data_IF_383788939933
#
_entry.id   IF_383788939933
#
_cell.length_a   1.000
_cell.length_b   1.000
_cell.length_c   1.000
_cell.angle_alpha   90.00
_cell.angle_beta   90.00
_cell.angle_gamma   90.00
#
_symmetry.space_group_name_H-M   'P 1'
#
loop_
_entity.id
_entity.type
_entity.pdbx_description
1 polymer ?
#
# COMPACT_ATOMS: atom_id res chain seq x y z
N UNK A 1 4.36 9.44 21.76
CA UNK A 1 3.52 8.97 20.82
C UNK A 1 2.30 9.21 21.19
N UNK A 2 2.01 7.77 21.65
CA UNK A 2 0.70 7.76 22.66
C UNK A 2 0.29 8.37 23.27
N UNK A 3 0.56 9.44 24.05
CA UNK A 3 -0.14 10.33 25.22
C UNK A 3 -0.26 11.74 24.09
N UNK A 4 0.69 11.71 23.07
CA UNK A 4 0.58 12.94 21.56
C UNK A 4 -0.49 12.28 21.24
N UNK A 5 -0.89 11.48 21.16
CA UNK A 5 -2.24 10.63 20.35
C UNK A 5 -3.51 11.21 21.31
N UNK A 6 -3.38 11.03 22.10
CA UNK A 6 -4.74 10.88 23.21
C UNK A 6 -4.98 12.11 23.50
N UNK A 7 -3.63 13.47 23.44
CA UNK A 7 -3.87 14.56 23.34
C UNK A 7 -4.44 15.37 21.80
N UNK A 8 -4.52 14.56 20.77
CA UNK A 8 -5.72 14.96 19.43
C UNK A 8 -4.49 15.49 18.46
N UNK A 9 -2.79 15.12 18.98
CA UNK A 9 -1.21 15.66 18.41
C UNK A 9 -0.80 14.92 17.63
N UNK A 10 -1.33 14.29 16.15
CA UNK A 10 -1.01 13.57 15.42
C UNK A 10 0.53 13.94 14.22
N UNK A 11 0.69 15.47 14.47
CA UNK A 11 1.19 15.68 13.71
C UNK A 11 2.74 15.75 14.52
N UNK A 12 4.06 15.41 13.82
CA UNK A 12 5.17 15.03 14.59
C UNK A 12 5.99 16.63 14.76
N UNK A 13 5.29 17.56 13.90
CA UNK A 13 5.67 18.83 14.17
C UNK A 13 5.35 19.59 15.05
N UNK A 14 4.06 19.64 14.98
CA UNK A 14 2.78 19.78 16.66
C UNK A 14 3.27 18.76 17.82
N UNK A 15 3.90 17.63 17.70
CA UNK A 15 4.46 17.35 18.40
C UNK A 15 5.83 17.70 19.31
N UNK A 16 6.32 18.20 18.22
CA UNK A 16 7.78 18.48 18.51
C UNK A 16 7.47 19.36 19.79
N UNK A 17 6.44 20.31 19.06
CA UNK A 17 6.27 22.05 19.68
C UNK A 17 5.55 21.64 20.85
N UNK A 18 4.65 20.16 21.35
CA UNK A 18 4.27 20.16 22.55
C UNK A 18 5.82 19.73 23.68
N UNK A 19 6.63 18.97 22.83
CA UNK A 19 7.59 18.53 23.71
C UNK A 19 8.36 19.65 24.48
N UNK A 20 8.47 20.61 23.98
CA UNK A 20 9.21 21.72 23.91
C UNK A 20 8.47 22.79 25.06
N UNK A 21 7.45 22.89 24.89
CA UNK A 21 6.44 24.43 25.61
C UNK A 21 5.26 23.68 26.42
N UNK A 22 4.95 22.06 26.33
CA UNK A 22 3.90 21.56 27.38
C UNK A 22 4.24 20.90 28.52
N UNK A 23 3.67 21.19 29.50
CA UNK A 23 4.07 20.79 30.88
C UNK A 23 4.08 19.16 31.10
N UNK A 24 3.03 18.79 30.60
CA UNK A 24 2.37 17.25 30.78
C UNK A 24 4.07 16.69 29.42
N UNK A 25 4.04 17.00 28.81
CA UNK A 25 4.92 16.40 27.89
C UNK A 25 6.69 16.59 28.36
N UNK A 26 6.60 17.81 28.86
CA UNK A 26 8.58 18.14 29.96
C UNK A 26 8.23 17.12 31.02
N UNK A 27 7.47 17.09 31.42
CA UNK A 27 7.15 15.83 32.58
C UNK A 27 7.43 14.87 32.11
N UNK A 28 6.56 13.67 31.10
CA UNK A 28 7.22 12.49 30.51
C UNK A 28 8.32 12.70 29.72
N UNK A 29 9.11 13.71 29.52
CA UNK A 29 10.57 13.46 29.04
C UNK A 29 11.28 13.52 30.34
N UNK A 30 11.02 13.59 31.41
CA UNK A 30 12.07 13.72 32.34
C UNK A 30 13.06 14.71 32.62
N UNK A 31 12.87 16.12 32.00
CA UNK A 31 13.45 16.89 31.74
C UNK A 31 14.49 17.07 30.40
N UNK A 32 14.78 15.74 29.45
CA UNK A 32 15.26 15.01 28.73
C UNK A 32 15.04 16.11 27.55
N UNK A 33 15.95 16.36 26.56
CA UNK A 33 15.73 17.19 25.49
C UNK A 33 15.09 16.65 24.10
N UNK A 34 13.67 17.50 24.07
CA UNK A 34 12.81 17.10 23.05
C UNK A 34 12.75 16.34 21.67
N UNK A 35 12.66 15.62 21.28
CA UNK A 35 12.65 14.61 20.43
C UNK A 35 12.10 15.73 18.59
N UNK A 36 13.11 16.23 17.61
CA UNK A 36 13.15 16.40 16.48
C UNK A 36 11.42 15.81 16.07
N UNK A 37 11.40 16.47 15.21
CA UNK A 37 9.90 16.12 14.26
C UNK A 37 10.00 14.73 13.37
N UNK A 38 11.78 14.63 12.99
CA UNK A 38 11.94 13.90 11.69
C UNK A 38 12.33 12.34 12.89
N UNK A 39 12.80 12.49 13.92
CA UNK A 39 13.00 11.83 15.09
C UNK A 39 11.58 11.04 15.34
N UNK A 40 10.84 11.59 15.45
CA UNK A 40 9.20 11.71 15.97
C UNK A 40 9.04 10.47 15.10
N UNK A 41 8.92 11.22 13.45
CA UNK A 41 8.37 10.80 12.15
C UNK A 41 9.09 8.96 12.18
N UNK A 42 10.80 9.05 12.29
CA UNK A 42 11.47 7.85 11.84
C UNK A 42 10.69 6.94 12.52
N UNK A 43 11.02 7.00 14.13
CA UNK A 43 10.67 6.33 15.04
C UNK A 43 9.52 6.00 14.70
N UNK A 44 8.26 6.61 13.89
CA UNK A 44 6.67 5.89 14.16
C UNK A 44 6.95 5.30 12.77
N UNK A 45 7.74 5.15 11.40
CA UNK A 45 7.53 4.47 10.53
C UNK A 45 8.79 3.44 10.50
N UNK A 46 9.52 3.38 11.42
CA UNK A 46 10.86 2.29 11.77
C UNK A 46 10.52 1.66 12.97
N UNK A 47 11.30 1.50 14.11
CA UNK A 47 11.02 0.60 15.47
C UNK A 47 9.53 0.76 15.61
N UNK A 48 8.87 1.87 15.31
CA UNK A 48 7.25 1.52 16.14
C UNK A 48 6.47 0.68 15.49
N UNK A 49 6.81 0.44 14.27
CA UNK A 49 5.93 0.05 13.21
C UNK A 49 5.92 -1.85 13.52
N UNK A 50 7.34 -2.25 13.71
CA UNK A 50 7.60 -3.61 14.14
C UNK A 50 7.05 -3.75 15.65
N UNK A 51 6.69 -3.54 16.47
CA UNK A 51 6.22 -3.28 17.94
C UNK A 51 5.10 -3.23 17.93
N UNK A 52 4.42 -2.72 17.23
CA UNK A 52 2.67 -1.50 17.49
C UNK A 52 1.99 -2.61 18.03
N UNK A 53 2.00 -3.28 17.06
CA UNK A 53 0.77 -4.67 16.85
C UNK A 53 1.01 -5.38 18.66
N UNK A 54 2.33 -5.90 18.83
CA UNK A 54 2.61 -6.28 19.89
C UNK A 54 2.01 -6.05 21.29
N UNK A 55 2.98 -4.32 21.32
CA UNK A 55 2.42 -3.94 22.67
C UNK A 55 0.57 -3.28 22.52
N UNK A 56 -0.13 -3.25 21.51
CA UNK A 56 -1.43 -3.78 21.31
C UNK A 56 -2.25 -4.40 21.71
N UNK A 57 -1.51 -6.08 21.62
CA UNK A 57 -2.34 -7.18 21.96
C UNK A 57 -1.60 -7.51 23.40
N UNK A 58 -0.74 -6.78 24.04
CA UNK A 58 -0.18 -7.02 25.39
C UNK A 58 -1.02 -6.02 26.36
N UNK A 59 -1.16 -4.20 25.89
CA UNK A 59 -2.72 -4.01 26.08
C UNK A 59 -3.97 -4.62 26.52
N UNK A 60 -4.26 -5.37 24.83
CA UNK A 60 -5.71 -6.35 25.55
C UNK A 60 -5.68 -6.96 26.15
N UNK A 61 -4.34 -8.16 26.82
CA UNK A 61 -4.46 -8.85 27.75
C UNK A 61 -4.69 -8.41 28.88
N UNK A 62 -3.71 -7.02 29.17
CA UNK A 62 -3.67 -6.36 30.39
C UNK A 62 -5.66 -5.68 30.76
N UNK A 63 -6.17 -5.53 29.87
CA UNK A 63 -7.62 -5.28 29.95
C UNK A 63 -8.23 -6.55 30.45
N UNK A 64 -7.93 -7.63 29.39
CA UNK A 64 -8.39 -9.25 30.59
C UNK A 64 -8.42 -9.55 31.75
N UNK A 65 -6.72 -8.88 32.02
CA UNK A 65 -6.62 -9.20 33.42
C UNK A 65 -6.81 -8.36 34.54
N UNK A 66 -7.38 -7.37 34.17
CA UNK A 66 -7.83 -6.25 34.82
C UNK A 66 -9.90 -6.58 34.99
N UNK A 67 -10.67 -7.59 34.10
CA UNK A 67 -11.62 -7.76 33.87
C UNK A 67 -12.61 -6.81 33.50
N UNK A 68 -11.85 -5.92 32.71
CA UNK A 68 -12.39 -4.96 31.72
C UNK A 68 -13.08 -5.78 30.35
N UNK A 69 -12.88 -7.02 29.82
CA UNK A 69 -13.52 -7.63 28.71
C UNK A 69 -13.60 -9.13 29.35
N UNK A 70 -14.93 -9.72 28.38
CA UNK A 70 -15.21 -10.43 29.26
C UNK A 70 -15.74 -11.82 28.65
N UNK A 71 -15.14 -11.21 27.38
CA UNK A 71 -14.94 -12.52 25.88
C UNK A 71 -16.51 -13.20 25.89
N UNK A 72 -17.67 -12.17 26.24
CA UNK A 72 -18.83 -13.02 26.15
C UNK A 72 -19.81 -13.15 24.67
N UNK A 73 -19.48 -11.60 24.34
CA UNK A 73 -19.50 -11.10 22.80
C UNK A 73 -18.50 -10.28 22.03
N UNK A 74 -18.27 -10.43 20.94
CA UNK A 74 -17.28 -9.85 20.10
C UNK A 74 -18.13 -9.49 19.02
N UNK A 75 -18.18 -7.85 18.73
CA UNK A 75 -18.42 -6.94 17.91
C UNK A 75 -17.64 -6.66 16.98
N UNK A 76 -17.68 -7.54 15.38
CA UNK A 76 -16.98 -6.80 14.57
C UNK A 76 -17.48 -5.78 13.65
N UNK A 77 -17.12 -4.73 13.20
CA UNK A 77 -17.38 -3.98 12.26
C UNK A 77 -16.00 -3.34 11.07
N UNK A 78 -16.83 -3.75 10.20
CA UNK A 78 -15.48 -2.85 8.79
C UNK A 78 -15.87 -1.70 8.40
N UNK A 79 -15.03 -0.67 8.47
CA UNK A 79 -14.70 0.41 7.76
C UNK A 79 -13.37 0.75 6.59
N UNK A 80 -14.06 1.33 5.91
CA UNK A 80 -13.14 1.77 4.62
C UNK A 80 -12.18 2.89 5.07
N UNK A 81 -10.73 3.14 4.42
CA UNK A 81 -9.68 4.01 4.95
C UNK A 81 -9.58 4.42 3.87
N UNK A 82 -9.83 6.06 3.27
CA UNK A 82 -9.19 6.17 2.35
C UNK A 82 -8.01 6.42 2.29
N UNK A 83 -6.51 5.63 1.28
CA UNK A 83 -5.47 6.20 1.07
C UNK A 83 -5.14 7.44 0.63
N UNK A 84 -3.87 8.07 0.81
CA UNK A 84 -3.49 9.10 0.19
C UNK A 84 -2.74 9.32 -1.14
N UNK A 85 -2.85 7.98 -1.91
CA UNK A 85 -2.78 7.52 -2.90
C UNK A 85 -3.32 8.36 -4.02
N UNK A 86 -2.74 8.54 -5.32
CA UNK A 86 -3.17 9.41 -6.63
C UNK A 86 -4.62 8.76 -6.76
N UNK A 87 -5.96 9.71 -6.98
CA UNK A 87 -6.85 9.08 -7.41
C UNK A 87 -7.38 8.13 -8.81
N UNK A 88 -6.01 8.61 -9.73
CA UNK A 88 -6.40 8.50 -10.86
C UNK A 88 -5.02 7.58 -11.28
N UNK A 89 -4.69 6.88 -10.61
CA UNK A 89 -3.25 5.94 -10.93
C UNK A 89 -3.56 4.74 -10.41
N UNK A 90 -4.83 4.09 -11.15
CA UNK A 90 -5.56 2.92 -10.75
C UNK A 90 -4.68 2.07 -12.15
N UNK A 91 -4.41 0.44 -11.47
CA UNK A 91 -4.10 -0.40 -12.54
C UNK A 91 -5.41 -1.55 -12.33
N UNK A 92 -6.21 -1.85 -13.19
CA UNK A 92 -7.41 -2.65 -13.37
C UNK A 92 -7.29 -4.56 -13.92
N UNK A 93 -6.75 -5.08 -12.88
CA UNK A 93 -6.52 -6.94 -13.22
C UNK A 93 -7.06 -6.79 -14.96
N UNK A 94 -8.68 -6.86 -15.10
CA UNK A 94 -9.30 -6.88 -16.48
C UNK A 94 -8.66 -6.26 -17.66
N UNK A 95 -8.14 -4.85 -17.79
CA UNK A 95 -7.94 -4.14 -18.21
C UNK A 95 -6.14 -4.69 -18.67
N UNK A 96 -5.23 -4.94 -17.90
CA UNK A 96 -3.96 -5.54 -17.73
C UNK A 96 -4.07 -6.96 -18.57
N UNK A 97 -4.82 -7.95 -18.11
CA UNK A 97 -5.30 -9.52 -18.58
C UNK A 97 -5.45 -9.12 -20.20
N UNK A 98 -6.66 -8.23 -20.56
CA UNK A 98 -6.81 -7.76 -22.09
C UNK A 98 -5.90 -7.51 -22.55
N UNK A 99 -5.23 -6.52 -22.58
CA UNK A 99 -3.88 -5.99 -22.83
C UNK A 99 -2.69 -6.83 -23.53
N UNK A 100 -2.36 -7.85 -21.95
CA UNK A 100 -1.52 -8.66 -21.98
C UNK A 100 -2.26 -9.80 -23.02
N UNK A 101 -3.57 -10.73 -23.23
CA UNK A 101 -3.96 -11.35 -24.13
C UNK A 101 -3.85 -10.94 -25.59
N UNK A 102 -3.84 -9.17 -25.55
CA UNK A 102 -4.13 -9.07 -27.07
C UNK A 102 -2.18 -9.06 -27.68
N UNK A 103 -1.08 -9.02 -26.84
CA UNK A 103 0.19 -9.15 -27.08
C UNK A 103 0.36 -10.68 -28.44
N UNK A 104 -0.65 -11.24 -28.39
CA UNK A 104 -0.46 -12.54 -28.98
C UNK A 104 0.88 -13.51 -28.28
N UNK A 105 1.71 -13.13 -27.79
CA UNK A 105 2.77 -13.80 -27.08
C UNK A 105 2.65 -15.30 -26.14
N UNK A 106 3.60 -16.13 -25.93
CA UNK A 106 2.90 -17.16 -25.34
C UNK A 106 3.68 -17.57 -24.24
N UNK A 107 4.89 -17.19 -24.16
CA UNK A 107 5.52 -17.71 -23.32
C UNK A 107 6.78 -16.24 -23.16
N UNK A 108 7.42 -16.09 -22.11
CA UNK A 108 8.31 -15.12 -22.02
C UNK A 108 9.68 -15.17 -22.34
N UNK A 109 9.92 -16.79 -22.04
CA UNK A 109 11.31 -17.17 -21.82
C UNK A 109 11.42 -17.79 -23.21
N UNK A 110 10.50 -18.10 -23.69
CA UNK A 110 10.38 -18.39 -25.69
C UNK A 110 10.97 -17.57 -26.20
N UNK A 111 10.11 -15.83 -25.94
CA UNK A 111 10.00 -15.05 -26.57
C UNK A 111 11.78 -14.10 -25.95
N UNK A 112 11.81 -14.05 -25.15
CA UNK A 112 13.22 -14.11 -24.81
C UNK A 112 14.71 -14.56 -25.28
N UNK A 113 14.84 -15.38 -25.24
CA UNK A 113 15.59 -16.44 -26.46
C UNK A 113 15.46 -16.23 -27.76
N UNK A 114 14.19 -16.43 -28.34
CA UNK A 114 14.18 -15.93 -30.14
C UNK A 114 15.13 -14.29 -30.14
N UNK A 115 14.81 -13.72 -29.11
CA UNK A 115 15.25 -12.04 -29.60
C UNK A 115 16.52 -12.12 -29.25
N UNK A 116 17.19 -13.07 -28.30
CA UNK A 116 18.50 -13.17 -28.24
C UNK A 116 19.66 -14.20 -29.11
N UNK A 117 18.67 -14.86 -29.73
CA UNK A 117 19.07 -15.62 -30.87
C UNK A 117 18.93 -14.58 -32.44
N UNK A 118 18.24 -13.69 -32.41
CA UNK A 118 18.10 -13.09 -33.64
C UNK A 118 19.19 -12.07 -33.62
N UNK A 119 19.07 -11.58 -31.93
CA UNK A 119 20.09 -9.89 -32.04
C UNK A 119 21.80 -10.41 -32.49
N UNK A 120 21.82 -11.76 -32.80
CA UNK A 120 23.22 -12.07 -32.73
C UNK A 120 23.47 -12.03 -34.27
N UNK A 121 22.84 -12.03 -35.01
CA UNK A 121 22.52 -11.49 -36.85
C UNK A 121 22.62 -10.06 -36.93
N UNK A 122 22.18 -9.41 -35.81
CA UNK A 122 22.16 -7.99 -36.43
C UNK A 122 22.87 -7.26 -35.89
N UNK A 123 23.63 -6.38 -36.81
CA UNK A 123 24.31 -5.21 -36.65
C UNK A 123 23.35 -3.94 -36.50
N UNK A 124 23.66 -3.90 -34.68
CA UNK A 124 22.81 -2.72 -34.24
C UNK A 124 23.12 -1.09 -34.63
N UNK A 125 22.09 -0.14 -35.26
CA UNK A 125 22.20 0.88 -35.60
C UNK A 125 21.67 2.09 -34.85
N UNK A 126 22.30 2.85 -33.99
CA UNK A 126 21.86 3.60 -33.09
C UNK A 126 20.80 5.03 -33.72
N UNK A 127 20.21 5.62 -33.09
CA UNK A 127 19.28 6.81 -33.59
C UNK A 127 17.89 6.33 -33.84
N UNK A 128 17.30 7.46 -33.91
CA UNK A 128 16.13 7.19 -34.85
C UNK A 128 16.35 7.77 -36.24
N UNK A 129 15.54 6.99 -37.13
CA UNK A 129 15.45 7.07 -38.39
C UNK A 129 16.22 5.88 -39.47
N UNK A 130 15.77 6.38 -40.71
CA UNK A 130 15.90 5.50 -41.98
C UNK A 130 17.26 4.59 -42.42
N UNK A 131 18.24 4.71 -41.39
CA UNK A 131 19.35 3.87 -41.80
C UNK A 131 19.54 2.62 -40.96
N UNK A 132 18.43 2.13 -40.22
CA UNK A 132 18.20 0.68 -39.34
C UNK A 132 17.74 -0.05 -40.43
N UNK A 133 18.03 -1.60 -40.71
CA UNK A 133 17.28 -2.40 -41.09
C UNK A 133 16.28 -2.62 -41.16
N UNK A 134 15.68 -3.52 -41.57
CA UNK A 134 14.11 -3.98 -42.09
C UNK A 134 13.91 -4.93 -40.31
N UNK A 135 14.81 -5.98 -40.10
CA UNK A 135 15.33 -6.76 -39.48
C UNK A 135 15.55 -6.25 -37.57
N UNK A 136 16.61 -4.75 -37.96
CA UNK A 136 16.60 -4.12 -36.53
C UNK A 136 15.15 -4.25 -36.21
N UNK A 137 14.03 -3.55 -37.06
CA UNK A 137 13.16 -2.58 -36.59
C UNK A 137 12.58 -3.42 -36.16
N UNK A 138 12.00 -4.95 -36.53
CA UNK A 138 11.19 -5.70 -36.55
C UNK A 138 11.56 -6.66 -35.27
N UNK A 139 12.84 -6.80 -34.78
CA UNK A 139 13.66 -6.85 -33.54
C UNK A 139 13.03 -5.77 -32.49
N UNK A 140 13.48 -4.42 -32.61
CA UNK A 140 12.99 -3.51 -31.83
C UNK A 140 11.51 -3.45 -31.26
N UNK A 141 10.72 -4.06 -32.14
CA UNK A 141 9.41 -4.08 -32.20
C UNK A 141 8.58 -5.40 -31.72
N UNK A 142 9.15 -6.44 -31.44
CA UNK A 142 9.14 -7.67 -31.17
C UNK A 142 9.80 -7.75 -29.12
N UNK A 143 11.04 -6.57 -29.14
CA UNK A 143 11.54 -6.36 -27.88
C UNK A 143 10.61 -5.55 -27.16
N UNK A 144 10.03 -4.58 -27.88
CA UNK A 144 9.20 -3.74 -26.84
C UNK A 144 8.08 -4.04 -26.66
N UNK A 145 7.54 -5.08 -27.17
CA UNK A 145 6.29 -6.37 -27.07
C UNK A 145 6.26 -6.57 -25.41
N UNK A 146 7.79 -7.71 -25.35
CA UNK A 146 8.25 -8.50 -24.79
C UNK A 146 8.37 -7.80 -23.03
N UNK A 147 9.01 -6.22 -23.17
CA UNK A 147 9.34 -5.25 -22.25
C UNK A 147 7.82 -5.10 -21.66
N UNK A 148 6.41 -4.94 -22.79
CA UNK A 148 5.29 -4.38 -21.91
C UNK A 148 4.53 -5.38 -21.73
N UNK A 149 4.87 -6.75 -22.00
CA UNK A 149 4.11 -8.28 -21.55
C UNK A 149 5.18 -8.23 -20.39
N UNK A 150 6.15 -8.13 -19.90
CA UNK A 150 6.75 -8.00 -18.42
C UNK A 150 6.30 -7.04 -17.31
N UNK A 151 6.03 -6.10 -18.06
CA UNK A 151 5.81 -4.65 -16.99
C UNK A 151 3.57 -5.63 -16.56
N UNK A 152 3.09 -5.84 -17.69
CA UNK A 152 1.82 -6.59 -17.26
C UNK A 152 1.84 -7.69 -16.42
N UNK A 153 2.74 -8.56 -16.71
CA UNK A 153 3.19 -9.82 -15.32
C UNK A 153 3.39 -9.22 -13.97
N UNK A 154 4.46 -8.19 -13.90
CA UNK A 154 4.60 -7.44 -12.82
C UNK A 154 3.56 -6.98 -11.79
N UNK A 155 2.73 -6.12 -13.06
CA UNK A 155 1.32 -5.42 -12.38
C UNK A 155 0.21 -6.58 -11.88
N UNK A 156 0.38 -7.88 -12.41
CA UNK A 156 -0.69 -8.80 -12.15
C UNK A 156 -0.02 -9.40 -10.88
N UNK A 157 1.09 -9.43 -10.62
CA UNK A 157 2.44 -10.57 -9.40
C UNK A 157 1.88 -9.15 -8.38
N UNK A 158 1.97 -8.25 -8.28
CA UNK A 158 1.47 -6.77 -7.55
C UNK A 158 -0.01 -6.75 -6.92
N UNK A 159 -0.78 -7.28 -7.77
CA UNK A 159 -1.90 -7.13 -7.50
C UNK A 159 -2.12 -8.50 -6.88
N UNK A 160 -1.35 -9.63 -6.64
CA UNK A 160 -1.67 -11.26 -6.59
C UNK A 160 -2.94 -11.96 -6.62
N UNK A 161 -3.45 -12.64 -5.76
CA UNK A 161 -4.78 -12.75 -5.97
C UNK A 161 -5.59 -12.42 -5.52
N UNK A 162 -6.95 -12.50 -6.03
CA UNK A 162 -8.47 -11.84 -4.99
C UNK A 162 -8.21 -10.40 -5.35
N UNK A 163 -7.15 -9.32 -5.85
CA UNK A 163 -7.38 -7.97 -5.73
C UNK A 163 -7.59 -7.62 -7.36
N UNK A 164 -8.55 -6.99 -7.25
CA UNK A 164 -9.11 -6.43 -8.69
C UNK A 164 -8.16 -4.94 -9.13
N UNK A 165 -7.65 -4.40 -8.50
CA UNK A 165 -6.99 -3.29 -8.69
C UNK A 165 -5.87 -2.90 -7.65
N UNK A 166 -5.09 -1.68 -7.80
CA UNK A 166 -4.27 -1.04 -7.05
C UNK A 166 -4.11 0.32 -7.53
N UNK A 167 -2.97 1.08 -6.63
CA UNK A 167 -2.76 2.37 -7.18
C UNK A 167 -1.17 2.19 -7.36
N UNK A 168 -1.01 2.70 -8.32
CA UNK A 168 0.60 2.84 -8.54
C UNK A 168 1.25 3.72 -7.31
N UNK A 169 1.06 4.49 -6.80
CA UNK A 169 1.41 5.38 -5.81
C UNK A 169 0.85 4.93 -4.30
N UNK A 170 0.14 3.77 -4.67
CA UNK A 170 0.39 2.90 -2.74
C UNK A 170 -0.31 1.32 -3.53
N UNK A 171 0.54 0.42 -3.77
CA UNK A 171 0.81 -0.60 -4.14
C UNK A 171 -0.10 -1.36 -3.12
N UNK A 172 -0.38 -1.45 -1.87
CA UNK A 172 -1.65 -1.99 -1.17
C UNK A 172 -2.78 -1.86 -1.05
N UNK A 173 -3.16 -0.06 -1.92
CA UNK A 173 -4.30 0.17 -1.59
C UNK A 173 -5.06 -0.11 -2.82
N UNK A 174 -6.23 -0.97 -2.47
CA UNK A 174 -7.22 -1.66 -3.46
C UNK A 174 -8.29 -0.54 -3.65
N UNK A 175 -9.06 -0.07 -5.22
CA UNK A 175 -9.70 0.69 -5.56
C UNK A 175 -10.73 0.16 -4.81
N UNK A 176 -11.83 0.81 -4.25
CA UNK A 176 -13.21 0.57 -3.51
C UNK A 176 -14.21 1.75 -3.30
N UNK A 177 -15.14 1.79 -3.47
CA UNK A 177 -16.54 2.70 -2.42
C UNK A 177 -16.22 2.81 -1.31
N UNK A 178 -16.11 3.99 -0.87
CA UNK A 178 -15.88 4.54 0.37
C UNK A 178 -17.37 4.33 1.52
N UNK A 179 -17.60 3.98 2.44
CA UNK A 179 -18.74 4.30 3.71
C UNK A 179 -19.55 6.10 3.39
N UNK A 180 -18.82 6.57 4.10
CA UNK A 180 -18.73 8.18 3.30
C UNK A 180 -18.56 8.58 1.89
N UNK A 181 -19.45 8.68 1.22
CA UNK A 181 -19.51 8.90 -0.49
C UNK A 181 -20.26 10.51 0.01
N UNK A 182 -19.75 11.26 0.32
CA UNK A 182 -20.50 12.91 0.49
C UNK A 182 -21.04 13.07 -0.70
N UNK A 183 -20.26 13.34 -1.79
CA UNK A 183 -20.55 13.29 -3.27
C UNK A 183 -21.98 12.72 -3.95
N UNK A 184 -21.49 11.65 -3.67
CA UNK A 184 -23.21 10.36 -3.82
C UNK A 184 -22.66 9.88 -5.26
N UNK A 185 -21.42 10.16 -5.80
CA UNK A 185 -21.01 9.77 -7.71
C UNK A 185 -20.81 8.48 -7.75
N UNK A 186 -20.31 7.80 -6.27
CA UNK A 186 -20.23 6.67 -6.23
C UNK A 186 -18.76 6.03 -6.48
N UNK A 187 -18.13 7.09 -7.11
CA UNK A 187 -16.54 6.84 -7.18
C UNK A 187 -15.49 6.07 -6.14
N UNK A 188 -14.88 5.48 -7.16
CA UNK A 188 -13.96 4.55 -6.39
C UNK A 188 -12.78 5.38 -6.11
N UNK A 189 -12.18 5.46 -4.71
CA UNK A 189 -11.26 5.63 -4.27
C UNK A 189 -10.59 4.91 -3.89
N UNK A 190 -8.84 4.87 -4.06
CA UNK A 190 -7.82 3.69 -3.25
C UNK A 190 -8.04 3.57 -2.13
N UNK A 191 -7.67 2.13 -1.37
CA UNK A 191 -8.27 2.70 0.37
C UNK A 191 -7.78 1.06 0.65
N UNK A 192 -8.33 1.23 2.07
CA UNK A 192 -8.00 -0.06 3.04
C UNK A 192 -9.30 -0.55 3.54
N UNK A 193 -9.44 -2.09 3.77
CA UNK A 193 -10.97 -2.81 4.59
C UNK A 193 -10.23 -2.41 5.64
N UNK A 194 -10.68 -1.76 6.75
CA UNK A 194 -10.53 -1.93 8.41
C UNK A 194 -11.28 -2.95 8.85
N UNK A 195 -10.73 -4.01 9.46
CA UNK A 195 -11.51 -4.56 10.89
C UNK A 195 -11.56 -4.49 11.82
N UNK A 196 -12.74 -4.03 12.75
CA UNK A 196 -12.14 -3.47 14.15
C UNK A 196 -12.84 -4.32 15.19
N UNK A 197 -12.42 -5.17 16.11
CA UNK A 197 -13.24 -6.27 16.96
C UNK A 197 -13.47 -5.37 17.97
N UNK A 198 -14.60 -5.15 18.77
CA UNK A 198 -15.13 -4.30 19.86
C UNK A 198 -15.45 -5.39 20.85
N UNK A 199 -15.01 -5.31 22.63
CA UNK A 199 -15.93 -6.42 23.29
C UNK A 199 -15.61 -5.45 25.12
N UNK A 200 -16.85 -5.24 25.01
CA UNK A 200 -17.17 -4.33 25.74
C UNK A 200 -17.62 -3.19 24.87
N UNK A 201 -16.27 -2.26 25.79
CA UNK A 201 -16.19 -0.83 25.82
C UNK A 201 -14.45 -0.38 24.77
N UNK A 202 -14.02 -1.54 24.12
CA UNK A 202 -12.19 -1.84 24.32
C UNK A 202 -12.22 -2.21 22.98
N UNK A 203 -11.61 -1.74 21.88
CA UNK A 203 -11.19 -2.43 21.17
C UNK A 203 -10.50 -3.66 21.24
N UNK A 204 -10.38 -4.80 20.88
CA UNK A 204 -9.98 -6.14 21.37
C UNK A 204 -9.28 -6.98 19.72
N UNK A 205 -9.58 -5.93 18.96
CA UNK A 205 -8.77 -6.48 17.11
C UNK A 205 -8.85 -5.64 16.56
N UNK A 206 -7.78 -5.78 15.58
CA UNK A 206 -7.86 -4.66 14.78
C UNK A 206 -6.86 -5.58 13.25
N UNK A 207 -7.12 -5.32 12.03
CA UNK A 207 -6.91 -6.11 10.95
C UNK A 207 -7.17 -4.96 9.73
N UNK A 208 -6.37 -5.35 8.69
CA UNK A 208 -6.10 -4.27 7.50
C UNK A 208 -6.19 -5.08 6.25
N UNK A 209 -7.31 -5.00 5.58
CA UNK A 209 -6.89 -6.03 4.82
C UNK A 209 -6.88 -4.79 3.52
N UNK A 210 -6.34 -5.71 2.43
CA UNK A 210 -6.51 -4.97 0.84
C UNK A 210 -7.81 -5.48 -0.09
N UNK A 211 -8.48 -6.17 0.22
CA UNK A 211 -9.98 -6.79 -0.03
C UNK A 211 -11.09 -5.50 0.06
N UNK A 212 -12.02 -5.49 -0.96
CA UNK A 212 -13.02 -4.84 -1.09
C UNK A 212 -14.58 -5.26 -0.18
N UNK A 213 -14.74 -6.07 0.31
CA UNK A 213 -15.63 -7.07 0.53
C UNK A 213 -15.54 -7.70 2.37
N UNK A 214 -16.52 -7.29 2.80
CA UNK A 214 -16.23 -8.21 4.46
C UNK A 214 -16.61 -9.37 4.52
N UNK A 215 -15.33 -9.84 4.77
CA UNK A 215 -15.84 -11.53 4.48
C UNK A 215 -16.17 -12.09 5.68
#
# INVERSE_FOLDING_TARGET
LVHGYLCGIYSSRKLEEACQYRIDFKWLLEDRKAPDHSTLARFRTGRCRDVVEDLFYQFVRKLESMGETDHKAVFIDGTKLESRAGRYTFVWRKNVEKLKSMTGLTTIAAVRSMLEEEAKGIEFVGGKGKRKSQTQRDWEEKRALLERWERYEEMLSTMGKGRNSYSKTDADATFMRMKEDHMRNGQLKPGYNVQIAVNSEYITGLEVFSDRSDV
#
